data_IF_784153593112
#
_entry.id   IF_784153593112
#
_cell.length_a   1.000
_cell.length_b   1.000
_cell.length_c   1.000
_cell.angle_alpha   90.00
_cell.angle_beta   90.00
_cell.angle_gamma   90.00
#
_symmetry.space_group_name_H-M   'P 1'
#
loop_
_entity.id
_entity.type
_entity.pdbx_description
1 polymer ?
#
# COMPACT_ATOMS: atom_id res chain seq x y z
N UNK A 1 -21.51 61.05 5.97
CA UNK A 1 -21.70 60.19 4.75
C UNK A 1 -20.32 59.54 4.52
N UNK A 2 -20.71 58.43 4.84
CA UNK A 2 -18.97 57.49 4.13
C UNK A 2 -19.64 57.24 2.27
N UNK A 3 -18.44 57.75 2.15
CA UNK A 3 -18.79 57.53 0.39
C UNK A 3 -19.01 55.95 0.22
N UNK A 4 -18.95 55.90 -1.10
CA UNK A 4 -19.57 54.23 -1.95
C UNK A 4 -17.84 53.28 -1.93
N UNK A 5 -16.67 54.40 -2.07
CA UNK A 5 -15.32 53.19 -1.48
C UNK A 5 -14.99 53.26 -0.04
N UNK A 6 -16.07 53.51 1.14
CA UNK A 6 -16.00 52.84 2.13
C UNK A 6 -16.65 51.66 2.06
N UNK A 7 -17.67 50.88 1.55
CA UNK A 7 -18.41 50.10 1.24
C UNK A 7 -17.73 49.06 0.31
N UNK A 8 -16.97 49.30 -0.52
CA UNK A 8 -16.85 48.54 -1.23
C UNK A 8 -15.12 47.68 -1.11
N UNK A 9 -14.73 48.68 0.02
CA UNK A 9 -13.31 47.82 0.82
C UNK A 9 -13.82 47.33 1.89
N UNK A 10 -15.32 47.45 2.49
CA UNK A 10 -15.54 45.97 3.69
C UNK A 10 -16.04 45.10 3.21
N UNK A 11 -16.35 44.43 1.85
CA UNK A 11 -16.60 44.12 1.10
C UNK A 11 -15.69 42.95 0.67
N UNK A 12 -14.38 43.73 0.11
CA UNK A 12 -13.54 43.25 -0.38
C UNK A 12 -12.66 42.56 1.02
N UNK A 13 -12.73 42.92 2.45
CA UNK A 13 -12.11 42.37 3.29
C UNK A 13 -12.78 40.94 3.97
N UNK A 14 -14.33 40.70 2.98
CA UNK A 14 -14.57 39.97 3.83
C UNK A 14 -14.02 38.42 2.63
N UNK A 15 -12.97 38.02 3.22
CA UNK A 15 -12.13 36.81 3.36
C UNK A 15 -13.48 36.06 2.71
N UNK A 16 -13.30 35.12 1.98
CA UNK A 16 -13.78 34.23 1.80
C UNK A 16 -13.96 33.09 3.33
N UNK A 17 -15.19 33.06 3.58
CA UNK A 17 -15.55 32.05 4.40
C UNK A 17 -14.90 30.44 3.83
N UNK A 18 -13.66 30.83 4.70
CA UNK A 18 -13.31 29.34 4.58
C UNK A 18 -13.75 28.37 5.52
N UNK A 19 -14.64 27.24 4.47
CA UNK A 19 -15.60 26.81 4.89
C UNK A 19 -14.71 25.70 5.95
N UNK A 20 -15.15 25.92 6.81
CA UNK A 20 -14.69 25.07 8.23
C UNK A 20 -14.68 23.97 7.84
N UNK A 21 -14.06 23.06 7.19
CA UNK A 21 -13.55 21.37 7.18
C UNK A 21 -13.34 21.50 8.74
N UNK A 22 -14.39 20.51 9.26
CA UNK A 22 -14.12 19.95 10.61
C UNK A 22 -12.80 20.06 10.88
N UNK A 23 -12.29 20.41 12.32
CA UNK A 23 -11.08 20.17 12.26
C UNK A 23 -11.03 18.90 13.05
N UNK A 24 -10.03 18.42 12.12
CA UNK A 24 -9.63 16.85 11.97
C UNK A 24 -8.61 17.07 13.25
N UNK A 25 -9.04 16.38 14.63
CA UNK A 25 -8.58 16.30 15.55
C UNK A 25 -7.64 15.49 15.48
N UNK A 26 -6.74 16.37 15.75
CA UNK A 26 -4.87 15.90 15.52
C UNK A 26 -4.45 14.97 16.54
N UNK A 27 -4.53 13.54 16.05
CA UNK A 27 -4.41 12.64 17.03
C UNK A 27 -3.04 12.69 17.54
N UNK A 28 -2.43 12.65 18.51
CA UNK A 28 -1.35 12.20 18.98
C UNK A 28 -0.69 11.05 19.11
N UNK A 29 0.17 10.48 18.36
CA UNK A 29 0.73 9.48 18.42
C UNK A 29 0.95 8.56 19.68
N UNK A 30 0.28 9.12 21.22
CA UNK A 30 0.02 8.37 22.52
C UNK A 30 -1.45 8.42 22.21
N UNK A 31 -2.47 9.07 21.96
CA UNK A 31 -4.10 8.47 21.48
C UNK A 31 -3.91 7.62 20.35
N UNK A 32 -2.98 7.80 19.16
CA UNK A 32 -3.08 6.86 18.39
C UNK A 32 -3.13 5.06 19.03
N UNK A 33 -1.89 4.94 19.45
CA UNK A 33 -1.56 3.36 20.28
C UNK A 33 -2.76 3.07 21.31
N UNK A 34 -3.51 3.86 21.89
CA UNK A 34 -4.54 3.75 22.69
C UNK A 34 -5.45 3.07 21.96
N UNK A 35 -5.37 3.24 20.54
CA UNK A 35 -6.87 2.74 19.89
C UNK A 35 -7.00 1.13 19.50
N UNK A 36 -7.91 0.53 19.52
CA UNK A 36 -7.75 -0.81 18.84
C UNK A 36 -7.52 -0.86 17.14
N UNK A 37 -7.93 -0.19 16.34
CA UNK A 37 -7.68 0.35 15.32
C UNK A 37 -6.09 0.51 14.82
N UNK A 38 -5.35 0.74 15.68
CA UNK A 38 -4.00 1.26 15.48
C UNK A 38 -3.28 -0.02 15.64
N UNK A 39 -3.62 -1.18 16.43
CA UNK A 39 -3.27 -1.92 16.60
C UNK A 39 -3.75 -3.18 15.43
N UNK A 40 -4.69 -3.24 14.80
CA UNK A 40 -4.83 -3.88 13.56
C UNK A 40 -4.57 -3.78 12.75
N UNK A 41 -4.18 -2.18 12.29
CA UNK A 41 -3.09 -1.92 11.25
C UNK A 41 -1.79 -2.37 11.88
N UNK A 42 -1.11 -2.13 12.65
CA UNK A 42 0.40 -2.80 13.44
C UNK A 42 0.49 -4.63 12.98
N UNK A 43 -0.61 -5.42 13.16
CA UNK A 43 -0.72 -6.63 13.09
C UNK A 43 -0.59 -6.53 11.41
N UNK A 44 -2.01 -6.08 10.56
CA UNK A 44 -1.84 -6.77 9.21
C UNK A 44 -0.64 -6.52 8.96
N UNK A 45 -0.05 -5.07 9.05
CA UNK A 45 1.00 -4.62 8.50
C UNK A 45 2.11 -5.60 8.40
N UNK A 46 2.71 -5.67 9.95
CA UNK A 46 3.60 -6.42 9.98
C UNK A 46 3.72 -8.37 9.77
N UNK A 47 2.08 -8.56 9.94
CA UNK A 47 2.15 -9.98 9.21
C UNK A 47 2.23 -9.95 7.59
N UNK A 48 2.26 -8.89 6.89
CA UNK A 48 2.26 -8.87 5.70
C UNK A 48 3.84 -8.68 5.19
N UNK A 49 4.53 -7.94 5.75
CA UNK A 49 5.57 -7.28 6.04
C UNK A 49 6.93 -9.08 5.78
N UNK A 50 6.73 -9.69 6.98
CA UNK A 50 6.90 -10.84 7.59
C UNK A 50 6.98 -11.57 6.20
N UNK A 51 6.04 -11.85 5.67
CA UNK A 51 5.38 -12.73 5.00
C UNK A 51 5.93 -12.06 3.41
N UNK A 52 6.26 -10.99 2.69
CA UNK A 52 6.27 -10.57 1.78
C UNK A 52 7.67 -11.03 1.85
N UNK A 53 8.54 -10.16 2.38
CA UNK A 53 10.08 -10.07 2.92
C UNK A 53 10.82 -11.68 2.77
N UNK A 54 9.73 -13.03 3.72
CA UNK A 54 10.34 -14.09 3.76
C UNK A 54 10.39 -14.82 2.88
N UNK A 55 9.02 -14.76 2.12
CA UNK A 55 8.81 -15.16 0.32
C UNK A 55 10.19 -14.82 -0.36
N UNK A 56 10.42 -13.14 -0.39
CA UNK A 56 11.46 -12.83 -1.46
C UNK A 56 12.69 -12.91 -1.05
N UNK A 57 12.78 -13.21 0.23
CA UNK A 57 14.54 -13.57 0.53
C UNK A 57 14.80 -14.78 0.00
N UNK A 58 13.20 -15.97 0.10
CA UNK A 58 13.98 -17.46 -0.06
C UNK A 58 13.21 -17.87 -1.36
N UNK A 59 12.80 -17.06 -2.47
CA UNK A 59 12.05 -17.19 -3.55
C UNK A 59 13.82 -17.75 -4.72
N UNK A 60 14.45 -17.47 -4.42
CA UNK A 60 15.57 -18.07 -5.40
C UNK A 60 16.37 -19.05 -5.29
N UNK A 61 16.08 -19.52 -3.82
CA UNK A 61 16.71 -20.42 -3.08
C UNK A 61 15.36 -21.83 -3.35
N UNK A 62 14.54 -21.47 -2.94
CA UNK A 62 13.40 -22.22 -3.54
C UNK A 62 12.83 -22.91 -4.52
N UNK A 63 13.11 -21.99 -5.50
CA UNK A 63 13.15 -22.35 -7.34
C UNK A 63 14.75 -23.48 -7.42
N UNK A 64 15.53 -23.32 -7.25
CA UNK A 64 16.94 -24.08 -6.99
C UNK A 64 16.80 -25.09 -6.80
N UNK A 65 16.24 -25.17 -5.54
CA UNK A 65 15.87 -26.47 -4.55
C UNK A 65 14.75 -27.27 -5.79
N UNK A 66 13.82 -26.93 -6.39
CA UNK A 66 12.99 -26.99 -7.19
C UNK A 66 13.33 -27.43 -8.27
N UNK A 67 15.02 -27.50 -8.56
CA UNK A 67 15.40 -28.19 -9.90
C UNK A 67 15.41 -26.79 -11.33
N UNK A 68 15.45 -25.47 -11.04
CA UNK A 68 15.41 -24.68 -11.61
C UNK A 68 16.70 -24.07 -11.51
N UNK A 69 17.55 -24.20 -13.14
CA UNK A 69 18.77 -23.23 -12.97
C UNK A 69 18.59 -22.09 -12.56
N UNK A 70 19.94 -21.73 -11.69
CA UNK A 70 20.39 -20.83 -10.69
C UNK A 70 19.64 -19.29 -11.51
N UNK A 71 20.66 -19.15 -12.64
CA UNK A 71 20.09 -17.81 -13.50
C UNK A 71 18.90 -17.41 -13.90
N UNK A 72 17.97 -18.76 -13.98
CA UNK A 72 16.61 -18.71 -14.58
C UNK A 72 16.10 -18.18 -13.07
N UNK A 73 16.17 -18.76 -12.12
CA UNK A 73 15.42 -18.54 -10.92
C UNK A 73 15.76 -16.97 -10.47
N UNK A 74 16.92 -16.55 -10.32
CA UNK A 74 17.84 -15.66 -10.26
C UNK A 74 17.00 -14.09 -11.09
N UNK A 75 16.67 -14.35 -12.62
CA UNK A 75 15.89 -13.85 -14.03
C UNK A 75 14.36 -13.75 -13.46
N UNK A 76 13.73 -14.97 -12.94
CA UNK A 76 12.39 -14.64 -12.34
C UNK A 76 12.34 -14.34 -11.13
N UNK A 77 13.09 -14.22 -10.51
CA UNK A 77 12.86 -12.74 -9.37
C UNK A 77 13.22 -11.48 -9.49
N UNK A 78 13.99 -10.95 -10.33
CA UNK A 78 13.90 -9.91 -11.31
C UNK A 78 12.73 -9.19 -12.01
N UNK A 79 12.18 -10.75 -12.48
CA UNK A 79 10.82 -10.17 -13.05
C UNK A 79 9.86 -9.51 -12.07
N UNK A 80 9.43 -10.35 -11.22
CA UNK A 80 9.18 -9.88 -9.89
C UNK A 80 8.71 -8.11 -9.77
N UNK A 81 10.59 -8.19 -9.41
CA UNK A 81 10.67 -6.73 -9.03
C UNK A 81 9.97 -5.68 -10.29
N UNK A 82 10.32 -6.13 -11.68
CA UNK A 82 10.09 -4.95 -12.78
C UNK A 82 8.27 -5.22 -12.52
N UNK A 83 7.63 -6.04 -12.35
CA UNK A 83 6.04 -6.54 -12.17
C UNK A 83 5.64 -5.54 -11.23
N UNK A 84 6.67 -5.27 -9.87
CA UNK A 84 6.41 -4.46 -8.70
C UNK A 84 6.42 -2.64 -9.01
N UNK A 85 7.18 -2.72 -9.98
CA UNK A 85 6.99 -1.17 -10.29
C UNK A 85 5.63 -1.16 -11.54
N UNK A 86 5.29 -1.56 -12.13
CA UNK A 86 3.96 -1.88 -12.97
C UNK A 86 2.55 -1.70 -11.79
N UNK A 87 2.90 -2.77 -11.07
CA UNK A 87 1.79 -3.02 -9.98
C UNK A 87 1.58 -1.74 -9.26
N UNK A 88 2.55 -0.78 -8.89
CA UNK A 88 1.99 0.69 -8.35
C UNK A 88 1.73 1.30 -9.31
N UNK A 89 2.05 1.41 -10.49
CA UNK A 89 1.28 2.33 -11.51
C UNK A 89 0.15 2.01 -12.04
N UNK A 90 -0.30 0.76 -12.01
CA UNK A 90 -1.82 0.18 -12.51
C UNK A 90 -2.46 0.70 -10.97
N UNK A 91 -2.04 0.52 -9.86
CA UNK A 91 -2.93 0.74 -8.50
C UNK A 91 -3.02 2.01 -8.29
N UNK A 92 -2.51 3.24 -9.02
CA UNK A 92 -2.18 4.61 -8.72
C UNK A 92 -3.59 4.92 -9.91
N UNK A 93 -3.65 4.49 -11.02
CA UNK A 93 -4.26 4.86 -12.03
C UNK A 93 -6.03 3.61 -11.32
N UNK A 94 -6.35 2.93 -11.06
CA UNK A 94 -7.09 2.21 -10.70
C UNK A 94 -7.53 3.01 -8.95
N UNK A 95 -6.47 3.40 -7.95
CA UNK A 95 -7.22 4.10 -6.85
C UNK A 95 -7.96 5.45 -7.24
N UNK A 96 -8.12 6.13 -8.56
CA UNK A 96 -8.60 6.69 -8.81
C UNK A 96 -9.97 6.53 -9.30
N UNK A 97 -10.68 5.38 -9.91
CA UNK A 97 -11.46 4.95 -10.54
C UNK A 97 -12.28 3.91 -9.75
N UNK A 98 -11.77 3.09 -8.40
CA UNK A 98 -12.44 2.32 -8.11
C UNK A 98 -12.46 2.63 -6.28
N UNK A 99 -12.98 2.28 -5.70
CA UNK A 99 -13.44 1.95 -4.04
C UNK A 99 -12.22 1.49 -3.25
N UNK A 100 -11.00 2.18 -2.56
CA UNK A 100 -10.24 1.73 -2.40
C UNK A 100 -10.28 0.02 -1.72
N UNK A 101 -11.11 -0.38 -1.03
CA UNK A 101 -11.31 -1.31 -0.33
C UNK A 101 -11.25 -2.49 -1.48
N UNK A 102 -12.13 -2.37 -2.44
CA UNK A 102 -11.86 -3.48 -3.30
C UNK A 102 -10.31 -3.25 -4.09
N UNK A 103 -10.04 -2.25 -4.08
CA UNK A 103 -8.09 -2.38 -4.78
C UNK A 103 -7.33 -3.29 -3.47
N UNK A 104 -7.50 -3.30 -2.08
CA UNK A 104 -6.80 -3.90 -1.03
C UNK A 104 -7.19 -5.34 -1.42
N UNK A 105 -8.70 -5.71 -1.52
CA UNK A 105 -9.41 -6.85 -1.38
C UNK A 105 -8.51 -8.07 -2.54
N UNK A 106 -8.91 -7.18 -3.86
CA UNK A 106 -7.86 -7.87 -5.29
C UNK A 106 -6.23 -7.86 -5.06
N UNK A 107 -5.78 -6.89 -4.95
CA UNK A 107 -4.43 -6.82 -4.24
C UNK A 107 -3.76 -8.39 -2.93
N UNK A 108 -4.69 -8.43 -1.96
CA UNK A 108 -4.43 -9.58 -1.13
C UNK A 108 -5.03 -10.94 -2.01
N UNK A 109 -6.09 -11.07 -2.56
CA UNK A 109 -6.41 -12.02 -3.32
C UNK A 109 -5.29 -12.71 -4.17
N UNK A 110 -4.85 -12.09 -5.22
CA UNK A 110 -3.94 -11.77 -5.86
C UNK A 110 -2.57 -12.59 -5.43
N UNK A 111 -2.36 -11.92 -4.32
CA UNK A 111 -0.65 -12.45 -3.19
C UNK A 111 -1.22 -13.81 -2.53
N UNK A 112 -2.66 -14.20 -2.61
CA UNK A 112 -2.93 -15.45 -1.92
C UNK A 112 -3.07 -16.77 -3.33
N UNK A 113 -3.42 -16.29 -4.08
CA UNK A 113 -3.20 -17.16 -5.60
C UNK A 113 -1.67 -17.48 -5.72
N UNK A 114 -1.24 -16.48 -5.51
CA UNK A 114 0.72 -16.40 -5.99
C UNK A 114 1.62 -17.34 -5.48
N UNK A 115 0.96 -17.09 -3.72
CA UNK A 115 1.69 -18.07 -2.95
C UNK A 115 1.09 -19.13 -3.44
N UNK A 116 0.07 -19.72 -3.49
CA UNK A 116 -0.91 -21.25 -3.76
C UNK A 116 -0.33 -21.52 -4.87
N UNK A 117 -0.03 -21.18 -5.84
CA UNK A 117 0.25 -21.35 -7.03
C UNK A 117 2.17 -21.76 -7.09
N UNK A 118 2.49 -20.71 -6.26
CA UNK A 118 4.02 -21.37 -5.48
C UNK A 118 4.02 -22.73 -4.72
N UNK A 119 3.17 -23.02 -4.13
CA UNK A 119 3.08 -24.10 -3.26
C UNK A 119 3.02 -25.31 -4.41
N UNK A 120 1.75 -25.41 -4.97
CA UNK A 120 1.74 -25.94 -5.71
C UNK A 120 3.12 -26.56 -6.91
N UNK A 121 3.75 -25.59 -7.14
CA UNK A 121 5.12 -26.15 -7.58
C UNK A 121 6.04 -26.93 -6.99
N UNK A 122 5.85 -27.83 -5.64
CA UNK A 122 6.28 -28.80 -5.13
C UNK A 122 5.95 -29.52 -5.88
N UNK A 123 4.46 -29.86 -6.02
CA UNK A 123 4.09 -30.93 -6.71
C UNK A 123 4.01 -31.20 -8.03
N UNK A 124 3.55 -30.25 -8.64
CA UNK A 124 3.95 -30.13 -10.51
C UNK A 124 4.55 -28.62 -10.85
N UNK A 125 6.33 -29.27 -10.97
CA UNK A 125 6.90 -28.45 -11.42
C UNK A 125 6.97 -27.81 -13.02
N UNK A 126 6.38 -26.89 -13.07
CA UNK A 126 5.27 -26.39 -13.68
C UNK A 126 5.88 -24.92 -14.67
N UNK A 127 6.78 -24.78 -15.31
CA UNK A 127 6.81 -23.42 -15.83
C UNK A 127 5.54 -21.96 -15.61
N UNK A 128 4.17 -22.61 -15.50
CA UNK A 128 2.67 -21.79 -16.46
C UNK A 128 2.84 -21.29 -14.30
N UNK A 129 3.07 -22.35 -13.49
CA UNK A 129 2.71 -22.38 -12.34
C UNK A 129 3.88 -20.91 -11.44
N UNK A 130 5.02 -21.24 -12.18
CA UNK A 130 5.92 -20.24 -11.57
C UNK A 130 5.62 -19.00 -12.21
N UNK A 131 4.98 -18.60 -13.63
CA UNK A 131 4.16 -17.76 -14.36
C UNK A 131 3.16 -16.72 -13.40
N UNK A 132 2.02 -17.55 -13.23
CA UNK A 132 1.34 -17.54 -12.67
C UNK A 132 1.87 -16.70 -11.30
N UNK A 133 2.65 -17.24 -10.39
CA UNK A 133 3.55 -16.91 -9.09
C UNK A 133 4.01 -15.19 -9.45
N UNK A 134 5.03 -15.54 -9.77
CA UNK A 134 5.71 -14.28 -10.91
C UNK A 134 4.56 -12.67 -10.94
N UNK A 135 3.63 -13.36 -11.64
CA UNK A 135 2.93 -12.10 -12.17
C UNK A 135 2.21 -11.28 -10.76
N UNK A 136 1.15 -12.84 -9.74
CA UNK A 136 0.51 -12.85 -9.22
C UNK A 136 1.10 -11.49 -7.82
N UNK A 137 2.04 -12.43 -7.38
CA UNK A 137 3.05 -12.16 -6.29
C UNK A 137 3.82 -10.88 -6.88
N UNK A 138 4.04 -10.35 -7.86
CA UNK A 138 4.82 -8.82 -8.46
C UNK A 138 3.83 -7.95 -8.41
N UNK A 139 2.68 -7.77 -9.08
CA UNK A 139 1.70 -7.00 -9.22
C UNK A 139 1.59 -6.72 -7.52
N UNK A 140 0.90 -7.75 -7.03
CA UNK A 140 0.33 -7.02 -5.63
C UNK A 140 1.50 -6.87 -4.74
N UNK A 141 2.43 -7.33 -4.50
CA UNK A 141 3.49 -6.77 -4.00
C UNK A 141 3.56 -4.80 -4.55
N UNK A 142 3.82 -4.42 -5.80
CA UNK A 142 3.73 -3.18 -5.74
C UNK A 142 2.41 -2.06 -5.29
N UNK A 143 1.15 -3.14 -4.80
CA UNK A 143 0.05 -2.14 -4.87
C UNK A 143 -0.38 -1.62 -3.01
N UNK A 144 0.59 -2.50 -2.46
CA UNK A 144 0.51 -2.41 -1.22
C UNK A 144 1.14 -0.98 -0.37
N UNK A 145 1.83 -0.37 -0.92
CA UNK A 145 2.77 0.59 -0.47
C UNK A 145 1.52 1.69 -0.55
N UNK A 146 1.25 2.17 -1.80
CA UNK A 146 0.29 3.13 -2.04
C UNK A 146 -1.07 3.15 -1.29
N UNK A 147 -1.84 1.77 -1.34
CA UNK A 147 -2.62 1.15 -0.33
C UNK A 147 -2.24 1.73 1.01
N UNK A 148 -2.01 1.52 1.79
CA UNK A 148 -1.45 1.17 3.18
C UNK A 148 -1.29 2.67 3.66
N UNK A 149 -0.38 3.51 3.11
CA UNK A 149 -0.13 4.98 3.26
C UNK A 149 -1.17 5.42 2.88
N UNK A 150 -1.81 5.76 2.06
CA UNK A 150 -3.12 6.18 1.87
C UNK A 150 -3.97 6.12 2.89
N UNK A 151 -4.48 5.03 3.36
CA UNK A 151 -5.59 4.49 4.39
C UNK A 151 -4.87 5.18 5.65
N UNK A 152 -3.40 5.05 6.34
CA UNK A 152 -2.74 5.40 7.44
C UNK A 152 -2.88 6.96 7.07
N UNK A 153 -2.79 7.81 6.05
CA UNK A 153 -3.24 9.58 5.67
C UNK A 153 -4.26 9.58 6.08
N UNK A 154 -5.50 8.69 5.68
CA UNK A 154 -6.71 9.24 6.24
C UNK A 154 -7.44 9.00 7.44
N UNK A 155 -6.62 7.94 8.01
CA UNK A 155 -6.87 7.51 9.62
C UNK A 155 -6.24 8.48 10.95
N UNK A 156 -4.78 9.07 10.25
CA UNK A 156 -4.18 9.69 11.62
C UNK A 156 -3.94 10.72 10.54
N UNK A 157 -4.61 11.87 10.05
CA UNK A 157 -4.22 13.12 9.36
C UNK A 157 -4.23 14.09 10.43
N UNK A 158 -2.74 14.14 10.46
CA UNK A 158 -2.44 15.56 11.27
C UNK A 158 -1.07 15.75 11.47
N UNK A 159 -0.24 16.28 12.19
CA UNK A 159 1.15 16.41 12.17
C UNK A 159 1.48 15.30 13.27
N UNK A 160 1.06 14.24 13.37
CA UNK A 160 1.65 13.31 13.95
C UNK A 160 1.92 12.06 12.94
N UNK A 161 1.87 12.44 11.97
CA UNK A 161 1.20 11.40 10.69
C UNK A 161 2.82 10.52 10.57
N UNK A 162 3.64 11.67 10.32
CA UNK A 162 5.49 11.04 10.21
C UNK A 162 5.63 10.02 11.30
N UNK A 163 5.49 10.70 12.59
CA UNK A 163 5.69 9.92 13.55
C UNK A 163 5.11 8.50 14.01
N UNK A 164 3.90 8.25 13.27
CA UNK A 164 3.02 6.92 13.44
C UNK A 164 4.03 6.54 12.12
N UNK A 165 3.85 6.92 11.20
CA UNK A 165 4.82 6.55 9.93
C UNK A 165 6.29 5.60 10.25
N UNK A 166 6.74 6.56 10.66
CA UNK A 166 7.90 6.21 11.63
C UNK A 166 8.11 4.78 12.77
N UNK A 167 7.08 4.68 13.47
CA UNK A 167 6.81 3.90 14.21
C UNK A 167 6.11 2.62 13.45
N UNK A 168 5.66 2.28 12.54
CA UNK A 168 5.05 1.33 11.86
C UNK A 168 6.03 0.80 10.78
N UNK A 169 7.16 1.79 10.55
CA UNK A 169 8.33 0.66 9.91
C UNK A 169 8.48 0.96 8.66
N UNK A 170 7.97 2.12 7.77
CA UNK A 170 7.33 2.16 6.78
C UNK A 170 8.08 3.79 5.79
#
# INVERSE_FOLDING_TARGET
AAGPLAKDRALKNKAPDQNIKPAIKELSLREAIRRPEFWGFFTIFGATAIAVFGISLQTVAYLIDQGFEPVFAAFSFGLIGMLTIAGIAITGILADRFPRHIIATCSYGLTVLGVIALACLQVHQSEILLAIFIVCFGLSAGARGPIITTQMAELFAGRGLASIFGATGV
#
